data_IF_267553144074
#
_entry.id   IF_267553144074
#
_cell.length_a   1.000
_cell.length_b   1.000
_cell.length_c   1.000
_cell.angle_alpha   90.00
_cell.angle_beta   90.00
_cell.angle_gamma   90.00
#
_symmetry.space_group_name_H-M   'P 1'
#
loop_
_entity.id
_entity.type
_entity.pdbx_description
1 polymer ?
#
# COMPACT_ATOMS: atom_id res chain seq x y z
N UNK A 1 13.05 -3.70 12.38
CA UNK A 1 11.44 -3.54 11.97
C UNK A 1 10.82 -4.55 12.86
N UNK A 2 9.76 -3.75 13.42
CA UNK A 2 8.87 -4.63 14.45
C UNK A 2 7.59 -4.95 13.03
N UNK A 3 7.57 -6.45 13.60
CA UNK A 3 6.78 -7.70 12.84
C UNK A 3 6.22 -7.07 12.99
N UNK A 4 5.52 -6.30 11.43
CA UNK A 4 4.23 -6.21 11.03
C UNK A 4 3.67 -7.39 11.31
N UNK A 5 1.90 -7.20 11.42
CA UNK A 5 1.16 -8.48 11.58
C UNK A 5 1.49 -9.35 10.35
N UNK A 6 1.48 -8.78 9.43
CA UNK A 6 1.74 -9.49 8.15
C UNK A 6 3.12 -10.19 7.95
N UNK A 7 3.93 -10.26 8.46
CA UNK A 7 5.41 -10.94 8.23
C UNK A 7 5.31 -12.28 9.81
N UNK A 8 4.55 -11.76 10.25
CA UNK A 8 4.24 -12.74 11.44
C UNK A 8 3.33 -13.92 10.61
N UNK A 9 2.82 -13.70 9.96
CA UNK A 9 1.79 -14.82 8.82
C UNK A 9 2.85 -16.06 8.14
N UNK A 10 3.75 -15.36 7.66
CA UNK A 10 4.79 -16.04 6.65
C UNK A 10 5.91 -16.67 7.97
N UNK A 11 6.13 -18.17 7.04
CA UNK A 11 7.26 -18.78 7.98
C UNK A 11 8.65 -18.05 7.75
N UNK A 12 9.70 -18.46 8.59
CA UNK A 12 10.82 -17.78 8.87
C UNK A 12 11.88 -17.49 7.47
N UNK A 13 11.55 -18.39 6.33
CA UNK A 13 12.35 -18.46 5.03
C UNK A 13 11.58 -17.47 4.06
N UNK A 14 10.59 -17.32 3.80
CA UNK A 14 9.96 -16.14 2.89
C UNK A 14 10.32 -15.05 3.42
N UNK A 15 9.65 -15.05 4.95
CA UNK A 15 10.57 -13.55 5.85
C UNK A 15 11.29 -13.02 5.06
N UNK A 16 12.64 -13.85 5.31
CA UNK A 16 13.95 -13.04 5.08
C UNK A 16 14.08 -12.86 3.65
N UNK A 17 13.58 -13.71 2.82
CA UNK A 17 13.40 -13.24 1.21
C UNK A 17 12.91 -12.09 0.85
N UNK A 18 11.60 -11.74 1.33
CA UNK A 18 10.90 -10.32 1.94
C UNK A 18 11.95 -9.28 1.89
N UNK A 19 12.58 -9.61 3.42
CA UNK A 19 13.43 -8.92 3.57
C UNK A 19 14.64 -8.21 3.14
N UNK A 20 15.47 -9.19 2.47
CA UNK A 20 16.60 -8.84 1.55
C UNK A 20 16.05 -7.83 0.11
N UNK A 21 14.68 -7.91 -0.23
CA UNK A 21 14.22 -7.52 -1.26
C UNK A 21 13.16 -6.09 -0.77
N UNK A 22 12.40 -5.92 0.14
CA UNK A 22 12.17 -4.80 0.84
C UNK A 22 12.34 -3.42 0.39
N UNK A 23 11.59 -2.12 0.51
CA UNK A 23 12.08 -0.70 -0.10
C UNK A 23 11.20 -0.46 1.39
N UNK A 24 11.84 0.23 2.23
CA UNK A 24 11.12 0.70 3.26
C UNK A 24 11.27 2.46 3.10
N UNK A 25 9.83 3.17 2.90
CA UNK A 25 10.09 4.23 2.09
C UNK A 25 9.26 4.83 3.81
N UNK A 26 9.92 6.26 4.70
CA UNK A 26 8.94 6.82 5.49
C UNK A 26 8.69 8.46 4.36
N UNK A 27 7.29 8.20 4.36
CA UNK A 27 6.32 9.53 3.79
C UNK A 27 5.87 10.25 4.99
N UNK A 28 5.55 11.97 5.02
CA UNK A 28 5.23 12.67 5.41
C UNK A 28 3.69 12.21 5.48
N UNK A 29 2.80 13.12 6.43
CA UNK A 29 1.26 12.70 6.53
C UNK A 29 1.11 13.72 4.60
N UNK A 30 -0.06 13.28 4.40
CA UNK A 30 -0.96 13.30 3.02
C UNK A 30 0.10 12.93 1.49
N UNK A 31 1.33 12.27 1.52
CA UNK A 31 1.86 12.35 0.67
C UNK A 31 1.20 10.87 -0.17
N UNK A 32 0.85 11.00 -1.58
CA UNK A 32 0.85 10.04 -2.14
C UNK A 32 1.78 8.98 -2.73
N UNK A 33 1.28 7.89 -2.17
CA UNK A 33 2.20 6.65 -2.24
C UNK A 33 1.96 5.99 -3.89
N UNK A 34 0.80 5.97 -3.82
CA UNK A 34 0.66 5.96 -5.46
C UNK A 34 -1.05 6.13 -6.52
N UNK A 35 -0.87 6.34 -7.41
CA UNK A 35 -2.22 7.09 -8.46
C UNK A 35 -3.33 6.31 -9.13
N UNK A 36 -4.00 6.41 -8.87
CA UNK A 36 -5.23 6.03 -9.91
C UNK A 36 -4.88 5.61 -11.73
N UNK A 37 -4.71 4.73 -12.14
CA UNK A 37 -4.39 4.81 -13.65
C UNK A 37 -3.13 4.78 -13.82
N UNK A 38 -2.10 4.28 -12.52
CA UNK A 38 -0.57 4.10 -12.81
C UNK A 38 -0.78 2.75 -12.80
N UNK A 39 1.08 2.05 -13.53
CA UNK A 39 0.80 0.81 -13.44
C UNK A 39 1.01 0.38 -12.32
N UNK A 40 0.70 -0.61 -11.72
CA UNK A 40 1.02 -1.57 -10.67
C UNK A 40 2.15 -1.96 -10.61
N UNK A 41 3.34 -1.24 -10.16
CA UNK A 41 4.81 -1.57 -10.04
C UNK A 41 5.37 -2.03 -9.15
N UNK A 42 4.22 -2.80 -7.79
CA UNK A 42 4.93 -3.28 -6.47
C UNK A 42 3.54 -3.26 -5.49
N UNK A 43 3.93 -4.18 -4.43
CA UNK A 43 3.10 -4.50 -3.09
C UNK A 43 3.76 -3.20 -2.28
N UNK A 44 2.64 -2.83 -1.75
CA UNK A 44 2.99 -2.22 -0.58
C UNK A 44 2.10 -2.46 0.57
N UNK A 45 3.01 -2.22 1.80
CA UNK A 45 2.91 -2.74 3.09
C UNK A 45 2.51 -1.73 4.48
N UNK A 46 1.58 -0.97 4.67
CA UNK A 46 1.43 -0.34 5.96
C UNK A 46 2.27 -0.47 6.96
N UNK A 47 3.67 -0.38 7.40
CA UNK A 47 3.98 -0.64 8.44
C UNK A 47 3.36 0.38 9.45
N UNK A 48 3.42 1.42 9.76
CA UNK A 48 3.31 2.26 10.96
C UNK A 48 2.15 3.32 10.19
N UNK A 49 1.70 4.13 10.70
CA UNK A 49 0.80 5.06 10.30
C UNK A 49 -0.98 4.19 9.38
N UNK A 50 -1.56 5.26 8.98
CA UNK A 50 -2.90 5.04 8.00
C UNK A 50 -2.66 5.36 6.97
N UNK A 51 -2.98 4.84 5.69
CA UNK A 51 -3.25 5.32 4.09
C UNK A 51 -4.67 5.18 3.92
N UNK A 52 -5.09 6.50 3.60
CA UNK A 52 -6.24 6.53 2.67
C UNK A 52 -6.24 5.53 1.32
N UNK A 53 -7.29 4.94 0.56
CA UNK A 53 -7.22 4.55 -0.57
C UNK A 53 -9.00 5.22 -1.06
N UNK A 54 -8.57 6.17 -1.81
CA UNK A 54 -9.90 6.81 -2.54
C UNK A 54 -9.62 7.24 -3.80
N UNK A 55 -10.73 7.70 -4.59
CA UNK A 55 -10.36 7.86 -6.07
C UNK A 55 -11.28 9.51 -6.31
N UNK A 56 -10.84 9.75 -7.77
CA UNK A 56 -11.74 11.20 -7.42
C UNK A 56 -12.96 10.68 -8.87
N UNK A 57 -13.44 11.40 -8.45
CA UNK A 57 -14.56 11.77 -9.79
C UNK A 57 -14.25 12.87 -11.00
N UNK A 58 -14.62 12.78 -12.38
CA UNK A 58 -14.36 13.74 -13.04
C UNK A 58 -14.66 15.14 -12.59
N UNK A 59 -15.60 15.20 -11.40
CA UNK A 59 -15.72 17.11 -10.58
C UNK A 59 -14.70 17.23 -10.01
N UNK A 60 -13.96 16.46 -9.69
CA UNK A 60 -12.70 16.45 -8.63
C UNK A 60 -12.96 16.37 -7.08
N UNK A 61 -14.45 15.20 -6.70
CA UNK A 61 -14.34 15.02 -5.65
C UNK A 61 -14.26 13.67 -5.54
N UNK A 62 -13.40 13.73 -4.40
CA UNK A 62 -12.53 12.85 -3.89
C UNK A 62 -13.70 11.56 -2.82
N UNK A 63 -13.42 10.39 -3.16
CA UNK A 63 -14.16 9.76 -2.44
C UNK A 63 -12.77 8.74 -1.70
N UNK A 64 -13.35 8.49 -0.23
CA UNK A 64 -12.53 7.29 0.24
C UNK A 64 -13.01 6.33 0.33
N UNK A 65 -12.65 5.38 -0.10
CA UNK A 65 -13.15 3.75 0.00
C UNK A 65 -12.73 3.17 1.13
N UNK A 66 -11.45 3.69 1.75
CA UNK A 66 -11.10 2.24 2.71
C UNK A 66 -9.62 3.43 3.37
N UNK A 67 -9.62 3.12 4.77
CA UNK A 67 -8.50 3.55 5.16
C UNK A 67 -8.10 2.61 6.17
N UNK A 68 -6.64 2.16 5.24
CA UNK A 68 -5.67 0.92 5.22
C UNK A 68 -4.92 0.88 6.49
N UNK A 69 -5.03 -0.10 7.59
CA UNK A 69 -4.54 -0.14 9.17
C UNK A 69 -2.99 -0.75 8.76
N UNK A 70 -1.87 -0.64 9.92
CA UNK A 70 -0.58 -1.58 9.74
C UNK A 70 -1.03 -2.25 10.34
N UNK A 71 -0.14 -3.10 8.51
CA UNK A 71 -0.46 -4.67 8.60
C UNK A 71 -0.91 -5.03 7.19
N UNK A 72 -1.96 -4.12 6.66
CA UNK A 72 -2.37 -3.93 5.59
C UNK A 72 -1.74 -4.19 4.22
N UNK A 73 -2.48 -5.24 3.34
CA UNK A 73 -1.61 -5.02 2.05
C UNK A 73 -2.26 -4.27 1.04
N UNK A 74 -1.60 -3.36 0.10
CA UNK A 74 -2.14 -2.58 -0.65
C UNK A 74 -1.74 -2.94 -2.28
N UNK A 75 -2.52 -2.89 -3.53
CA UNK A 75 -2.03 -3.09 -5.07
C UNK A 75 -1.91 -4.70 -4.75
N UNK A 76 -1.95 -5.74 -4.14
CA UNK A 76 -1.48 -7.49 -4.53
C UNK A 76 -2.45 -7.76 -5.87
N UNK A 77 -3.83 -7.56 -5.49
CA UNK A 77 -4.28 -8.15 -6.84
C UNK A 77 -4.01 -7.40 -8.27
N UNK A 78 -3.91 -6.45 -8.15
CA UNK A 78 -3.57 -5.37 -9.30
C UNK A 78 -1.96 -5.70 -9.84
N UNK A 79 -0.86 -6.17 -9.31
CA UNK A 79 0.21 -6.87 -9.37
C UNK A 79 0.34 -7.94 -10.38
N UNK A 80 -0.98 -8.71 -9.33
CA UNK A 80 -0.93 -10.42 -10.03
C UNK A 80 -1.56 -10.28 -11.11
N UNK A 81 -2.74 -9.51 -12.00
CA UNK A 81 -3.74 -9.49 -12.39
C UNK A 81 -2.91 -8.45 -13.54
N UNK A 82 -1.32 -7.86 -13.48
CA UNK A 82 -1.10 -6.68 -14.05
C UNK A 82 -1.97 -5.78 -15.01
N UNK A 83 -2.67 -5.71 -13.76
CA UNK A 83 -3.97 -3.92 -13.98
C UNK A 83 -3.18 -2.75 -13.37
N UNK A 84 -3.26 -1.79 -13.90
CA UNK A 84 -3.29 -0.51 -13.27
C UNK A 84 -4.25 0.07 -12.08
N UNK A 85 -3.59 0.91 -11.30
CA UNK A 85 -3.75 1.15 -9.77
C UNK A 85 -5.68 1.89 -9.90
N UNK A 86 -6.82 1.06 -9.80
CA UNK A 86 -8.17 1.72 -9.77
C UNK A 86 -8.05 3.07 -8.75
N UNK A 87 -7.26 2.56 -7.46
CA UNK A 87 -7.31 3.78 -6.53
C UNK A 87 -5.91 4.32 -6.46
N UNK A 88 -6.28 5.30 -5.65
CA UNK A 88 -5.07 6.63 -5.35
C UNK A 88 -4.87 6.46 -3.56
N UNK A 89 -3.54 5.81 -3.22
CA UNK A 89 -3.09 5.74 -1.82
C UNK A 89 -2.76 7.06 -1.45
N UNK A 90 -3.11 7.68 -0.28
CA UNK A 90 -2.20 8.61 0.23
C UNK A 90 -2.27 8.38 1.91
N UNK A 91 -0.80 8.49 2.52
CA UNK A 91 -0.58 8.61 4.04
C UNK A 91 -1.79 9.59 4.73
N UNK A 92 -2.08 9.26 5.80
CA UNK A 92 -2.87 9.87 6.81
C UNK A 92 -2.13 9.49 8.16
N UNK A 93 -2.02 10.28 9.44
CA UNK A 93 -2.14 10.28 10.93
C UNK A 93 -3.22 8.82 11.29
#
# INVERSE_FOLDING_TARGET
>A
MRRSRFFCALSPEPTRGLAEIEHTNSCPEGALVFVEGQAARGVYIVCQGRAKLMTTNCDGKTLILKIAQPGEILGLHLVISGKAHELSARTHA
#
